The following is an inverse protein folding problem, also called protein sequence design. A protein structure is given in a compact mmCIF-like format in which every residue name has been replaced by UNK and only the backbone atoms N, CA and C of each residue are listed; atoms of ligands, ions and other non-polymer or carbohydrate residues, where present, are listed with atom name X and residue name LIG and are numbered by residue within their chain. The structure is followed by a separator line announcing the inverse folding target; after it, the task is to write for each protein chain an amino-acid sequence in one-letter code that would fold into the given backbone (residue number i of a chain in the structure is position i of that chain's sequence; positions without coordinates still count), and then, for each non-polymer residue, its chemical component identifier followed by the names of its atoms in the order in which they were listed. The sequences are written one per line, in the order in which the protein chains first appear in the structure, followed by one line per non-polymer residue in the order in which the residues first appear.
data_IF_075896159817
#
_entry.id   IF_075896159817
#
_cell.length_a   1.000
_cell.length_b   1.000
_cell.length_c   1.000
_cell.angle_alpha   90.00
_cell.angle_beta   90.00
_cell.angle_gamma   90.00
#
_symmetry.space_group_name_H-M   'P 1'
#
loop_
_entity.id
_entity.type
_entity.pdbx_description
1 polymer ?
#
# COMPACT_ATOMS: atom_id res chain seq x y z
N UNK A 1 8.29 -71.08 -26.70
CA UNK A 1 7.32 -70.01 -27.28
C UNK A 1 7.20 -68.65 -26.83
N UNK A 2 8.18 -67.57 -26.29
CA UNK A 2 8.01 -66.58 -27.63
C UNK A 2 6.80 -65.27 -27.83
N UNK A 3 7.50 -64.58 -27.08
CA UNK A 3 7.48 -62.85 -27.33
C UNK A 3 5.67 -62.74 -27.17
N UNK A 4 5.12 -61.72 -26.34
CA UNK A 4 5.57 -60.12 -27.12
C UNK A 4 6.06 -59.07 -26.35
N UNK A 5 6.68 -59.24 -26.14
CA UNK A 5 7.00 -57.38 -25.54
C UNK A 5 6.33 -56.38 -25.82
N UNK A 6 5.08 -55.60 -25.63
CA UNK A 6 4.51 -54.81 -25.97
C UNK A 6 4.75 -53.79 -25.14
N UNK A 7 5.44 -52.96 -25.27
CA UNK A 7 6.01 -50.63 -24.52
C UNK A 7 4.53 -50.47 -23.45
N UNK A 8 5.07 -50.57 -23.01
CA UNK A 8 4.75 -49.36 -21.71
C UNK A 8 5.69 -48.57 -22.55
N UNK A 9 4.95 -47.34 -23.29
CA UNK A 9 5.25 -45.77 -23.37
C UNK A 9 4.97 -45.42 -21.95
N UNK A 10 6.14 -45.49 -21.24
CA UNK A 10 6.39 -44.61 -19.94
C UNK A 10 6.44 -43.09 -20.92
N UNK A 11 5.19 -42.63 -21.59
CA UNK A 11 5.30 -41.11 -21.29
C UNK A 11 5.43 -40.20 -20.14
N UNK A 12 6.74 -39.81 -19.94
CA UNK A 12 7.27 -39.16 -18.69
C UNK A 12 6.56 -37.93 -18.77
N UNK A 13 5.66 -37.29 -18.25
CA UNK A 13 5.07 -36.41 -18.10
C UNK A 13 6.00 -34.98 -17.66
N UNK A 14 6.86 -34.67 -18.56
CA UNK A 14 7.66 -33.65 -18.45
C UNK A 14 6.32 -32.28 -18.29
N UNK A 15 6.43 -31.49 -17.43
CA UNK A 15 5.90 -30.35 -17.37
C UNK A 15 6.79 -29.75 -17.82
N UNK A 16 6.41 -29.44 -19.00
CA UNK A 16 7.30 -27.95 -19.82
C UNK A 16 6.93 -26.69 -18.62
N UNK A 17 7.39 -26.61 -17.64
CA UNK A 17 7.55 -25.12 -16.66
C UNK A 17 7.76 -24.10 -17.67
N UNK A 18 6.27 -23.40 -18.02
CA UNK A 18 6.13 -22.41 -18.38
C UNK A 18 6.52 -21.51 -17.66
N UNK A 19 7.60 -20.84 -17.36
CA UNK A 19 7.82 -19.62 -16.26
C UNK A 19 6.84 -18.46 -16.27
N UNK A 20 6.28 -18.39 -17.84
CA UNK A 20 5.61 -17.14 -18.37
C UNK A 20 3.79 -18.10 -18.50
N UNK A 21 3.29 -19.33 -18.03
CA UNK A 21 1.93 -19.69 -18.32
C UNK A 21 1.22 -18.40 -17.22
N UNK A 22 0.73 -17.45 -17.73
CA UNK A 22 -0.29 -16.49 -17.21
C UNK A 22 -1.44 -17.00 -16.59
N UNK A 23 -1.63 -18.59 -16.55
CA UNK A 23 -2.49 -19.47 -16.17
C UNK A 23 -3.26 -19.35 -14.75
N UNK A 24 -2.26 -18.66 -13.79
CA UNK A 24 -2.49 -18.41 -12.43
C UNK A 24 -3.45 -17.68 -11.55
N UNK A 25 -4.18 -17.06 -12.68
CA UNK A 25 -5.04 -16.27 -12.07
C UNK A 25 -6.02 -16.17 -13.17
N UNK A 26 -7.16 -16.52 -12.15
CA UNK A 26 -9.12 -16.42 -12.77
C UNK A 26 -9.18 -14.86 -13.84
N UNK A 27 -10.22 -15.45 -14.56
CA UNK A 27 -10.65 -13.96 -15.19
C UNK A 27 -11.03 -12.90 -14.22
N UNK A 28 -12.12 -13.72 -13.11
CA UNK A 28 -12.37 -12.87 -12.12
C UNK A 28 -11.47 -12.16 -11.20
N UNK A 29 -9.96 -12.75 -11.03
CA UNK A 29 -9.40 -12.19 -10.19
C UNK A 29 -8.83 -11.25 -10.93
N UNK A 30 -8.47 -10.75 -12.24
CA UNK A 30 -7.86 -10.39 -12.42
C UNK A 30 -9.34 -8.93 -13.35
N UNK A 31 -10.28 -9.10 -13.61
CA UNK A 31 -11.23 -8.05 -13.53
C UNK A 31 -10.92 -7.31 -12.09
N UNK A 32 -11.44 -8.12 -11.10
CA UNK A 32 -11.37 -7.00 -9.60
C UNK A 32 -9.47 -6.27 -9.63
N UNK A 33 -8.95 -7.10 -10.00
CA UNK A 33 -7.31 -6.63 -9.67
C UNK A 33 -7.51 -4.74 -10.83
N UNK A 34 -7.99 -5.29 -11.95
CA UNK A 34 -8.00 -4.11 -12.35
C UNK A 34 -8.71 -3.00 -11.92
N UNK A 35 -10.39 -3.65 -11.52
CA UNK A 35 -11.03 -2.16 -11.01
C UNK A 35 -9.90 -1.66 -9.56
N UNK A 36 -9.56 -2.52 -9.10
CA UNK A 36 -8.45 -2.12 -7.78
C UNK A 36 -7.67 -0.99 -7.91
N UNK A 37 -6.81 -1.42 -8.65
CA UNK A 37 -6.01 -0.20 -9.31
C UNK A 37 -6.24 0.26 -10.09
N UNK A 38 -7.13 0.55 -10.76
CA UNK A 38 -7.80 1.82 -11.23
C UNK A 38 -8.56 2.78 -10.69
N UNK A 39 -9.55 2.17 -9.24
CA UNK A 39 -9.59 2.95 -7.85
C UNK A 39 -8.06 4.04 -7.84
N UNK A 40 -7.18 2.91 -7.08
CA UNK A 40 -6.03 3.48 -6.24
C UNK A 40 -5.69 4.53 -7.67
N UNK A 41 -5.37 4.50 -8.72
CA UNK A 41 -5.02 5.38 -9.78
C UNK A 41 -5.92 6.63 -9.81
N UNK A 42 -7.25 6.34 -9.48
CA UNK A 42 -8.37 7.96 -9.49
C UNK A 42 -7.91 8.43 -7.79
N UNK A 43 -7.82 7.84 -7.03
CA UNK A 43 -7.34 8.11 -5.82
C UNK A 43 -6.16 9.01 -5.44
N UNK A 44 -5.10 8.27 -6.09
CA UNK A 44 -3.72 9.29 -6.29
C UNK A 44 -3.77 10.76 -7.02
N UNK A 45 -4.85 10.80 -8.21
CA UNK A 45 -5.51 12.11 -8.98
C UNK A 45 -5.87 13.02 -7.79
N UNK A 46 -6.98 12.34 -7.27
CA UNK A 46 -7.42 13.09 -6.25
C UNK A 46 -6.94 13.54 -5.16
N UNK A 47 -5.33 12.42 -4.92
CA UNK A 47 -4.85 13.21 -3.38
C UNK A 47 -4.02 14.26 -4.26
N UNK A 48 -3.52 14.12 -5.43
CA UNK A 48 -2.64 15.44 -5.99
C UNK A 48 -3.08 16.35 -5.52
N UNK A 49 -4.52 16.46 -6.15
CA UNK A 49 -5.30 17.65 -6.37
C UNK A 49 -5.65 18.13 -4.40
N UNK A 50 -5.58 17.38 -4.02
CA UNK A 50 -5.73 17.82 -2.36
C UNK A 50 -4.03 18.54 -1.94
N UNK A 51 -3.38 17.74 -2.06
CA UNK A 51 -2.09 18.16 -1.94
C UNK A 51 -1.61 19.74 -2.73
N UNK A 52 -2.08 20.02 -4.04
CA UNK A 52 -1.79 20.94 -4.85
C UNK A 52 -2.82 22.29 -4.13
N UNK A 53 -4.09 22.11 -4.18
CA UNK A 53 -5.08 22.73 -3.15
C UNK A 53 -4.43 23.55 -1.84
N UNK A 54 -3.94 22.76 -0.77
CA UNK A 54 -2.98 23.08 -0.11
C UNK A 54 -2.07 23.99 -0.08
N UNK A 55 -1.06 23.70 -0.81
CA UNK A 55 0.48 24.11 -1.07
C UNK A 55 0.16 25.51 -2.01
N UNK A 56 -1.05 25.84 -2.88
CA UNK A 56 -1.58 26.54 -3.37
C UNK A 56 -2.40 27.76 -2.24
N UNK A 57 -2.36 27.23 -1.09
CA UNK A 57 -3.60 28.07 0.30
C UNK A 57 -5.00 28.37 -0.47
N UNK A 58 -5.51 27.36 -1.29
CA UNK A 58 -6.54 27.93 -1.69
C UNK A 58 -7.54 27.32 -0.50
N UNK A 59 -7.39 26.00 -0.05
CA UNK A 59 -8.16 25.42 1.11
C UNK A 59 -6.98 25.00 1.94
N UNK A 60 -6.96 25.19 3.42
CA UNK A 60 -6.53 24.29 4.33
C UNK A 60 -7.52 23.86 5.64
N UNK A 61 -7.48 22.72 4.96
CA UNK A 61 -8.18 21.88 6.08
C UNK A 61 -7.22 21.74 7.22
N UNK A 62 -7.84 22.02 8.33
CA UNK A 62 -7.13 21.72 10.30
C UNK A 62 -7.09 20.57 10.10
N UNK A 63 -5.92 20.21 10.79
CA UNK A 63 -5.73 18.54 10.59
C UNK A 63 -6.48 17.51 11.36
N UNK A 64 -7.20 18.40 12.68
CA UNK A 64 -7.99 17.63 13.48
C UNK A 64 -9.87 17.61 12.54
N UNK A 65 -9.99 18.44 12.19
CA UNK A 65 -11.17 18.00 10.58
C UNK A 65 -10.76 17.46 9.47
N UNK A 66 -9.72 17.17 8.94
CA UNK A 66 -9.02 16.05 8.09
C UNK A 66 -9.16 14.74 8.92
N UNK A 67 -8.63 14.50 10.07
CA UNK A 67 -8.67 13.54 10.78
C UNK A 67 -9.87 12.69 10.92
N UNK A 68 -10.82 13.96 11.58
CA UNK A 68 -12.46 13.17 11.60
C UNK A 68 -13.27 12.99 10.46
N UNK A 69 -12.98 13.82 9.63
CA UNK A 69 -13.74 13.21 8.05
C UNK A 69 -12.72 12.14 7.28
N UNK A 70 -11.81 11.92 7.79
CA UNK A 70 -10.89 10.96 7.38
C UNK A 70 -11.30 9.56 7.67
N UNK A 71 -11.34 9.21 9.63
CA UNK A 71 -11.90 8.38 9.66
C UNK A 71 -13.43 7.98 9.67
N UNK A 72 -14.73 8.94 9.31
CA UNK A 72 -15.68 9.20 9.12
C UNK A 72 -16.12 8.51 7.83
N UNK A 73 -15.37 8.83 6.40
CA UNK A 73 -15.40 8.53 5.33
C UNK A 73 -15.28 7.18 5.41
N UNK A 74 -13.69 6.10 6.03
CA UNK A 74 -13.61 4.96 6.14
C UNK A 74 -14.29 4.27 6.91
N UNK A 75 -15.19 4.67 8.26
CA UNK A 75 -16.16 4.20 8.80
C UNK A 75 -17.49 3.85 8.26
N UNK A 76 -17.67 4.87 7.29
CA UNK A 76 -18.97 4.46 6.42
C UNK A 76 -18.37 3.88 5.11
N UNK A 77 -17.52 3.69 4.75
CA UNK A 77 -17.45 2.57 3.61
C UNK A 77 -17.13 1.22 3.86
N UNK A 78 -16.49 1.05 5.16
CA UNK A 78 -16.52 -0.42 5.70
C UNK A 78 -18.47 -0.70 5.98
N UNK A 79 -19.12 0.33 7.04
CA UNK A 79 -20.09 -0.04 7.38
C UNK A 79 -21.27 -0.31 6.30
N UNK A 80 -20.99 0.62 5.23
CA UNK A 80 -22.18 -0.13 3.84
C UNK A 80 -21.05 -0.92 3.07
N UNK A 81 -20.21 -1.78 3.18
CA UNK A 81 -19.35 -2.73 2.32
C UNK A 81 -20.48 -3.55 2.34
N UNK A 82 -20.57 -4.51 1.35
CA UNK A 82 -21.73 -5.24 0.47
C UNK A 82 -21.27 -5.86 -0.33
N UNK A 83 -21.56 -7.27 -0.19
CA UNK A 83 -20.49 -7.82 -1.20
C UNK A 83 -21.42 -8.24 -2.75
N UNK A 84 -21.46 -7.22 -2.96
CA UNK A 84 -22.19 -7.18 -4.42
C UNK A 84 -21.11 -5.81 -5.52
N UNK A 85 -21.50 -6.46 -7.09
CA UNK A 85 -20.80 -6.10 -7.55
C UNK A 85 -21.01 -4.36 -7.72
N UNK A 86 -22.01 -4.00 -7.75
CA UNK A 86 -22.54 -2.48 -8.15
C UNK A 86 -22.37 -1.91 -6.23
N UNK A 87 -21.26 -0.73 -7.10
CA UNK A 87 -21.05 -0.16 -6.06
C UNK A 87 -21.84 0.97 -5.82
N UNK A 88 -22.26 1.61 -4.71
CA UNK A 88 -23.29 2.84 -4.51
C UNK A 88 -22.19 3.91 -4.60
N UNK A 89 -22.77 5.08 -5.58
CA UNK A 89 -22.39 6.48 -5.93
C UNK A 89 -21.61 7.09 -4.75
N UNK A 90 -22.52 6.69 -3.61
CA UNK A 90 -22.15 7.82 -1.88
C UNK A 90 -20.87 6.77 -1.16
N UNK A 91 -20.61 5.47 -1.53
CA UNK A 91 -19.04 5.09 -1.49
C UNK A 91 -17.71 5.57 -2.29
N UNK A 92 -17.95 5.66 -3.27
CA UNK A 92 -17.42 6.40 -4.38
C UNK A 92 -17.14 7.94 -3.65
N UNK A 93 -17.89 8.46 -3.60
CA UNK A 93 -17.63 10.02 -2.95
C UNK A 93 -17.23 10.01 -1.85
N UNK A 94 -17.13 9.28 -0.77
CA UNK A 94 -16.82 8.75 0.60
C UNK A 94 -14.84 8.21 0.26
N UNK A 95 -14.69 7.94 -1.10
CA UNK A 95 -13.33 7.22 -1.25
C UNK A 95 -12.67 8.44 -1.61
N UNK A 96 -13.35 9.01 -2.62
CA UNK A 96 -12.62 10.35 -3.34
C UNK A 96 -12.65 11.80 -1.86
N UNK A 97 -13.14 11.82 -1.54
CA UNK A 97 -13.07 13.17 0.08
C UNK A 97 -12.20 12.04 0.67
N UNK A 98 -12.55 11.28 1.22
CA UNK A 98 -10.58 10.43 2.06
C UNK A 98 -9.41 10.95 1.22
N UNK A 99 -9.19 10.48 -0.28
CA UNK A 99 -7.97 10.66 -0.86
C UNK A 99 -8.02 11.83 -0.76
N UNK A 100 -9.25 13.03 -0.89
CA UNK A 100 -8.64 14.63 -0.64
C UNK A 100 -8.35 15.00 0.56
N UNK A 101 -8.79 14.46 1.09
CA UNK A 101 -8.46 15.37 3.06
C UNK A 101 -7.16 14.52 3.12
N UNK A 102 -6.35 13.31 2.93
CA UNK A 102 -5.39 12.50 3.20
C UNK A 102 -4.29 13.43 2.10
N UNK A 103 -4.28 14.16 0.95
CA UNK A 103 -3.87 14.93 -0.17
C UNK A 103 -4.06 16.17 1.04
N UNK A 104 -4.66 16.48 1.29
CA UNK A 104 -4.57 17.53 2.07
C UNK A 104 -3.30 17.83 3.75
N UNK A 105 -3.54 16.68 4.00
CA UNK A 105 -2.69 16.34 5.24
C UNK A 105 -1.46 15.97 4.97
N UNK A 106 -1.17 15.75 3.26
CA UNK A 106 0.16 15.53 3.03
C UNK A 106 1.09 16.80 2.97
N UNK A 107 0.19 18.01 2.67
CA UNK A 107 0.35 18.95 1.85
C UNK A 107 1.91 19.86 2.46
N UNK A 108 1.74 19.81 4.23
CA UNK A 108 2.85 20.12 5.15
C UNK A 108 3.80 19.29 4.96
N UNK A 109 3.95 17.87 4.76
CA UNK A 109 4.87 17.26 4.58
C UNK A 109 6.16 17.38 3.03
N UNK A 110 5.06 17.61 2.52
CA UNK A 110 5.18 18.24 0.79
C UNK A 110 6.41 19.04 0.65
N UNK A 111 5.49 20.50 1.44
CA UNK A 111 6.53 21.51 1.89
C UNK A 111 7.88 22.04 2.29
N UNK A 112 7.80 20.93 3.44
CA UNK A 112 8.96 20.86 4.60
C UNK A 112 9.95 20.31 3.64
N UNK A 113 9.27 18.91 2.62
CA UNK A 113 10.23 18.19 2.38
C UNK A 113 11.15 18.94 0.55
N UNK A 114 9.89 19.70 0.32
CA UNK A 114 10.66 20.91 -1.09
C UNK A 114 11.70 21.97 -0.24
N UNK A 115 11.39 22.54 0.85
CA UNK A 115 12.05 23.61 1.88
C UNK A 115 13.63 22.57 1.88
N UNK A 116 13.86 21.64 2.56
CA UNK A 116 15.02 20.95 2.34
C UNK A 116 16.00 20.81 1.53
N UNK A 117 15.23 20.12 0.26
CA UNK A 117 15.70 19.70 -0.70
C UNK A 117 14.67 19.50 -1.45
N UNK A 118 14.72 20.00 -2.94
CA UNK A 118 13.05 19.95 -3.73
C UNK A 118 13.33 18.41 -4.42
N UNK A 119 14.56 17.38 -4.55
CA UNK A 119 14.89 16.37 -5.20
C UNK A 119 13.88 15.52 -4.23
N UNK A 120 13.99 15.57 -2.90
CA UNK A 120 13.33 14.36 -1.48
C UNK A 120 11.75 13.92 -2.04
N UNK A 121 10.93 14.73 -2.63
CA UNK A 121 9.69 14.87 -2.88
C UNK A 121 9.64 13.76 -4.21
N UNK A 122 10.29 13.80 -5.20
CA UNK A 122 10.31 12.86 -6.42
C UNK A 122 10.73 11.91 -6.06
N UNK A 123 12.15 11.82 -4.98
CA UNK A 123 12.80 10.10 -4.87
C UNK A 123 11.53 9.27 -4.16
N UNK A 124 11.41 10.37 -3.12
CA UNK A 124 10.42 9.46 -2.36
C UNK A 124 9.00 8.58 -2.87
N UNK A 125 8.67 9.22 -4.20
CA UNK A 125 7.33 8.67 -4.97
C UNK A 125 8.20 7.59 -5.79
N UNK A 126 9.16 7.86 -6.51
CA UNK A 126 9.94 7.01 -7.56
C UNK A 126 10.07 5.54 -6.79
N UNK A 127 10.96 5.78 -5.44
CA UNK A 127 10.96 4.74 -4.50
C UNK A 127 9.90 4.13 -4.06
N UNK A 128 8.40 4.80 -3.34
CA UNK A 128 7.67 4.64 -3.21
C UNK A 128 6.49 3.34 -4.78
N UNK A 129 7.00 3.78 -5.61
CA UNK A 129 6.10 3.12 -6.97
C UNK A 129 7.25 1.54 -7.22
N UNK A 130 8.51 1.95 -7.09
CA UNK A 130 9.09 0.62 -7.30
C UNK A 130 8.77 -0.44 -6.30
N UNK A 131 8.82 0.09 -5.46
CA UNK A 131 8.71 -1.09 -3.80
C UNK A 131 7.09 -1.37 -4.41
N UNK A 132 6.26 -0.57 -4.32
CA UNK A 132 5.05 -0.85 -4.86
C UNK A 132 4.52 -1.60 -5.55
N UNK A 133 5.09 -1.49 -6.78
CA UNK A 133 4.60 -2.23 -8.16
C UNK A 133 5.30 -3.72 -8.12
N UNK A 134 7.03 -3.93 -7.54
CA UNK A 134 7.40 -5.09 -7.35
C UNK A 134 6.71 -6.17 -6.31
N UNK A 135 6.26 -5.45 -5.37
CA UNK A 135 5.80 -6.51 -3.96
C UNK A 135 4.55 -6.81 -4.61
N UNK A 136 3.85 -5.54 -5.23
CA UNK A 136 2.19 -6.17 -5.86
C UNK A 136 2.82 -7.07 -6.69
N UNK A 137 3.41 -7.17 -7.97
CA UNK A 137 3.80 -8.00 -8.98
C UNK A 137 4.03 -9.09 -8.09
N UNK A 138 5.32 -9.31 -6.98
CA UNK A 138 5.62 -10.28 -5.91
C UNK A 138 4.49 -10.98 -5.25
N UNK A 139 3.45 -10.19 -5.40
CA UNK A 139 2.19 -10.96 -4.58
C UNK A 139 1.33 -12.11 -5.55
N UNK A 140 1.18 -11.00 -7.01
CA UNK A 140 0.44 -12.02 -7.84
C UNK A 140 1.15 -13.18 -8.11
N UNK A 141 2.19 -13.44 -8.02
CA UNK A 141 3.13 -14.83 -8.76
C UNK A 141 3.50 -15.68 -7.38
N UNK A 142 2.86 -14.84 -6.24
CA UNK A 142 3.37 -16.22 -4.73
C UNK A 142 2.31 -17.21 -4.40
N UNK A 143 2.37 -18.18 -4.31
CA UNK A 143 1.76 -19.46 -3.45
C UNK A 143 0.72 -18.73 -2.64
N UNK A 144 -0.28 -19.13 -2.46
CA UNK A 144 -1.48 -19.19 -1.37
C UNK A 144 -1.30 -19.48 -0.16
N UNK A 145 -0.39 -20.70 0.32
CA UNK A 145 -0.13 -21.10 1.56
C UNK A 145 0.54 -20.01 2.90
N UNK A 146 1.08 -19.09 2.35
CA UNK A 146 1.76 -18.02 3.53
C UNK A 146 0.28 -16.86 4.13
N UNK A 147 -0.44 -16.71 3.77
CA UNK A 147 -1.32 -15.43 3.97
C UNK A 147 -2.22 -15.55 5.26
N UNK A 148 -2.22 -16.72 5.89
CA UNK A 148 -2.79 -16.93 6.90
C UNK A 148 -1.37 -17.07 8.01
N UNK A 149 -0.34 -17.51 8.08
CA UNK A 149 0.88 -16.90 9.13
C UNK A 149 1.22 -15.70 9.26
N UNK A 150 0.76 -14.96 8.19
CA UNK A 150 1.50 -13.47 7.93
C UNK A 150 0.29 -12.48 8.05
N UNK A 151 -0.48 -12.59 8.82
CA UNK A 151 -2.07 -11.87 9.13
C UNK A 151 -1.60 -11.27 10.70
N UNK A 152 -1.23 -12.56 11.47
CA UNK A 152 -0.92 -13.05 12.84
C UNK A 152 0.41 -11.78 13.38
N UNK A 153 1.32 -12.06 12.29
CA UNK A 153 2.88 -11.47 12.45
C UNK A 153 2.44 -10.33 11.88
N UNK A 154 2.05 -9.71 11.06
CA UNK A 154 1.67 -8.10 10.51
C UNK A 154 0.81 -7.17 11.64
N UNK A 155 0.04 -8.19 12.36
CA UNK A 155 -1.11 -7.50 13.19
C UNK A 155 -0.38 -7.34 14.52
N UNK A 156 0.56 -7.97 15.17
CA UNK A 156 1.76 -8.33 16.23
C UNK A 156 2.58 -7.15 16.02
N UNK A 157 3.12 -7.18 14.57
CA UNK A 157 4.55 -6.21 14.53
C UNK A 157 3.59 -4.85 14.17
N UNK A 158 2.25 -4.29 13.19
CA UNK A 158 1.91 -2.99 13.66
C UNK A 158 1.94 -2.79 15.01
N UNK A 159 1.33 -3.60 16.05
CA UNK A 159 0.37 -3.48 17.48
C UNK A 159 2.14 -3.01 18.10
N UNK A 160 3.02 -3.48 17.81
CA UNK A 160 3.94 -3.39 18.65
C UNK A 160 4.95 -2.06 18.72
N UNK A 161 5.18 -2.00 17.07
CA UNK A 161 5.95 -0.37 16.54
C UNK A 161 4.79 1.00 16.70
N UNK A 162 3.34 0.19 17.08
CA UNK A 162 2.35 1.46 17.44
C UNK A 162 2.33 1.63 18.69
N UNK A 163 2.94 0.42 20.24
CA UNK A 163 2.89 0.61 21.20
C UNK A 163 4.40 1.55 21.19
N UNK A 164 5.27 0.53 20.57
CA UNK A 164 6.86 1.65 20.67
C UNK A 164 6.27 3.21 20.39
N UNK A 165 5.56 3.50 19.02
CA UNK A 165 5.36 5.02 18.87
C UNK A 165 4.70 5.50 19.61
N UNK A 166 3.71 5.38 20.46
CA UNK A 166 3.36 5.62 21.33
C UNK A 166 3.95 6.26 22.67
N UNK A 167 5.10 5.35 23.04
CA UNK A 167 6.19 5.92 24.11
C UNK A 167 6.68 6.68 23.97
N UNK A 168 7.15 6.88 22.42
CA UNK A 168 8.35 7.65 22.11
C UNK A 168 7.85 8.86 21.52
N UNK A 169 6.69 8.92 21.93
CA UNK A 169 5.54 10.53 21.73
C UNK A 169 6.11 11.06 22.82
N UNK A 170 6.21 10.41 24.11
CA UNK A 170 6.64 11.06 25.49
C UNK A 170 8.06 10.92 25.60
N UNK A 171 8.73 10.30 25.28
CA UNK A 171 10.20 10.41 25.40
C UNK A 171 11.22 10.97 24.68
N UNK A 172 10.69 10.82 23.51
CA UNK A 172 11.30 11.87 21.99
C UNK A 172 12.46 11.43 21.74
N UNK A 173 12.71 10.16 21.80
CA UNK A 173 14.46 9.69 21.28
C UNK A 173 14.37 9.67 20.10
N UNK A 174 15.63 9.99 19.42
CA UNK A 174 15.75 10.11 18.49
C UNK A 174 16.38 9.10 17.83
N UNK A 175 16.89 8.40 18.39
CA UNK A 175 17.26 7.00 17.97
C UNK A 175 16.17 5.93 17.65
N UNK A 176 14.60 6.30 18.43
CA UNK A 176 14.22 5.28 18.66
C UNK A 176 13.02 5.81 17.31
N UNK A 177 12.94 7.09 17.20
CA UNK A 177 12.35 7.79 15.86
C UNK A 177 12.89 7.25 14.31
N UNK A 178 14.68 7.12 14.61
CA UNK A 178 15.11 6.77 13.50
C UNK A 178 14.37 5.10 12.97
N UNK A 179 14.77 4.57 14.06
CA UNK A 179 14.88 3.03 13.46
C UNK A 179 12.84 3.02 13.57
N UNK A 180 12.27 3.00 14.26
CA UNK A 180 10.64 3.41 14.00
C UNK A 180 10.66 4.02 12.40
N UNK A 181 11.09 5.10 11.51
CA UNK A 181 10.85 5.19 10.74
C UNK A 181 11.38 4.00 9.57
N UNK A 182 12.37 3.68 10.05
CA UNK A 182 12.60 2.08 9.03
C UNK A 182 11.85 1.20 9.11
N UNK A 183 11.71 0.52 10.35
CA UNK A 183 10.81 -0.01 10.78
C UNK A 183 9.06 -0.22 9.42
N UNK A 184 8.82 1.34 9.57
CA UNK A 184 7.63 1.31 9.04
C UNK A 184 7.46 1.03 7.76
N UNK A 185 8.96 1.71 7.13
CA UNK A 185 8.48 1.14 5.78
C UNK A 185 8.64 -0.20 5.81
N UNK A 186 9.50 -0.87 5.97
CA UNK A 186 9.04 -2.43 5.83
C UNK A 186 8.00 -3.01 5.85
N UNK A 187 7.34 -2.44 7.60
CA UNK A 187 5.83 -2.86 7.70
C UNK A 187 5.12 -2.47 6.86
N UNK A 188 4.68 -1.35 5.99
CA UNK A 188 3.84 -0.86 4.94
C UNK A 188 4.66 -1.32 3.34
N UNK A 189 5.67 -2.01 3.65
CA UNK A 189 5.85 -2.84 2.29
C UNK A 189 5.35 -4.29 2.79
N UNK A 190 5.35 -4.94 3.63
CA UNK A 190 4.55 -6.63 3.38
C UNK A 190 3.67 -5.99 3.61
N UNK A 191 2.55 -5.26 4.07
CA UNK A 191 1.40 -4.47 3.62
C UNK A 191 0.87 -4.39 2.45
N UNK A 192 1.54 -3.99 1.25
CA UNK A 192 1.59 -3.69 0.14
C UNK A 192 1.17 -5.47 -0.45
N UNK A 193 2.15 -6.11 -0.04
CA UNK A 193 2.54 -7.80 -0.39
C UNK A 193 1.39 -8.35 0.17
N UNK A 194 1.03 -8.40 1.77
CA UNK A 194 0.15 -8.97 2.15
C UNK A 194 -1.16 -8.72 1.38
N UNK A 195 -2.15 -7.14 1.57
CA UNK A 195 -3.09 -7.20 1.03
C UNK A 195 -3.42 -7.07 -0.39
N UNK A 196 -2.29 -7.70 -1.39
CA UNK A 196 -2.60 -8.50 -2.89
C UNK A 196 -2.53 -9.28 -2.78
N UNK A 197 -2.20 -10.26 -1.73
CA UNK A 197 -2.52 -11.50 -1.61
C UNK A 197 -3.53 -11.76 -0.77
N UNK A 198 -3.79 -11.05 0.07
CA UNK A 198 -5.50 -11.33 0.75
C UNK A 198 -6.52 -11.06 -0.15
N UNK A 199 -6.44 -9.85 -1.21
CA UNK A 199 -7.41 -9.68 -1.87
C UNK A 199 -7.84 -10.88 -2.68
N UNK A 200 -6.37 -11.22 -3.36
CA UNK A 200 -6.80 -12.83 -4.52
C UNK A 200 -7.03 -13.67 -3.41
N UNK A 201 -7.28 -14.02 -2.94
CA UNK A 201 -8.01 -14.98 -1.80
C UNK A 201 -9.22 -14.86 -1.36
N UNK A 202 -9.78 -13.32 -1.14
CA UNK A 202 -11.22 -13.55 -0.78
C UNK A 202 -12.02 -13.24 -1.61
N UNK A 203 -11.12 -12.17 -3.27
CA UNK A 203 -11.76 -12.94 -4.32
C UNK A 203 -11.76 -14.18 -4.99
N UNK A 204 -11.18 -15.18 -4.51
CA UNK A 204 -10.88 -17.07 -5.04
C UNK A 204 -12.21 -17.48 -4.08
N UNK A 205 -12.33 -16.93 -2.92
CA UNK A 205 -13.76 -17.35 -1.99
C UNK A 205 -15.16 -16.62 -2.41
N UNK A 206 -15.14 -15.13 -3.66
CA UNK A 206 -16.41 -14.89 -3.68
C UNK A 206 -16.27 -13.77 -3.85
N UNK A 207 -15.60 -12.92 -2.75
CA UNK A 207 -15.94 -11.31 -2.23
C UNK A 207 -15.46 -10.69 -3.63
N UNK A 208 -16.18 -9.99 -3.79
CA UNK A 208 -16.52 -8.56 -4.67
C UNK A 208 -16.64 -7.07 -4.95
N UNK A 209 -16.09 -7.04 -3.49
CA UNK A 209 -16.01 -5.28 -2.90
C UNK A 209 -14.40 -4.89 -3.03
N UNK A 210 -13.92 -4.47 -4.90
CA UNK A 210 -12.95 -4.33 -5.16
C UNK A 210 -12.78 -2.54 -4.38
N UNK A 211 -13.55 -2.18 -3.79
CA UNK A 211 -13.32 -0.90 -3.19
C UNK A 211 -12.82 -0.54 -1.84
N UNK A 212 -13.04 -1.45 -1.29
CA UNK A 212 -12.51 -1.86 0.27
C UNK A 212 -11.33 -2.16 0.04
N UNK A 213 -10.99 -3.44 -0.72
CA UNK A 213 -9.47 -3.82 -1.23
C UNK A 213 -9.11 -2.78 -1.71
N UNK A 214 -9.38 -1.90 -2.76
CA UNK A 214 -8.45 -0.85 -3.44
C UNK A 214 -8.34 0.06 -2.05
N UNK A 215 -8.73 0.32 -1.10
CA UNK A 215 -8.43 1.64 0.12
C UNK A 215 -7.63 1.41 0.94
N UNK A 216 -7.63 -0.09 1.41
CA UNK A 216 -6.53 -0.32 2.03
C UNK A 216 -4.98 -0.70 1.27
N UNK A 217 -4.99 -0.87 -0.15
CA UNK A 217 -4.08 -1.04 -0.46
C UNK A 217 -3.29 0.56 -1.04
N UNK A 218 -4.29 1.40 -1.16
CA UNK A 218 -4.21 2.69 -1.40
C UNK A 218 -3.31 3.27 0.13
N UNK A 219 -4.02 2.71 0.98
CA UNK A 219 -3.89 3.38 2.63
C UNK A 219 -1.91 3.28 2.89
N UNK A 220 -1.49 1.58 2.10
CA UNK A 220 -0.54 1.06 2.12
C UNK A 220 0.52 2.09 1.46
N UNK A 221 0.25 2.18 0.21
CA UNK A 221 1.25 3.27 -0.44
C UNK A 221 1.20 4.56 0.13
N UNK A 222 0.58 5.30 0.28
CA UNK A 222 0.27 6.85 0.96
C UNK A 222 1.16 6.69 1.90
N UNK A 223 1.15 5.40 3.10
CA UNK A 223 1.82 5.43 4.25
C UNK A 223 3.34 5.25 4.08
N UNK A 224 4.10 4.24 3.02
CA UNK A 224 5.22 3.92 2.55
C UNK A 224 5.93 5.53 2.02
N UNK A 225 4.95 6.22 1.01
CA UNK A 225 5.68 6.89 0.69
C UNK A 225 5.67 8.49 2.03
N UNK A 226 4.50 8.49 2.50
CA UNK A 226 4.97 9.25 3.36
C UNK A 226 6.05 9.08 4.34
N UNK A 227 6.59 7.76 4.72
CA UNK A 227 7.35 7.63 5.42
C UNK A 227 8.37 7.48 5.25
N UNK A 228 9.20 6.85 3.33
CA UNK A 228 10.12 7.32 2.76
C UNK A 228 10.05 8.69 2.82
N UNK A 229 9.45 9.31 2.27
CA UNK A 229 9.74 10.63 2.24
C UNK A 229 10.00 11.47 3.68
N UNK A 230 9.48 11.18 4.80
CA UNK A 230 10.28 12.02 6.12
C UNK A 230 11.64 11.16 6.10
N UNK A 231 11.47 10.31 5.78
CA UNK A 231 13.83 9.16 6.17
C UNK A 231 14.20 10.43 5.61
N UNK A 232 13.98 10.78 4.00
CA UNK A 232 15.14 11.72 3.27
C UNK A 232 14.90 12.73 3.93
N UNK A 233 13.88 13.54 4.70
CA UNK A 233 14.31 15.02 4.48
C UNK A 233 14.64 14.54 6.11
N UNK A 234 14.80 13.33 7.34
CA UNK A 234 16.05 13.60 8.21
C UNK A 234 17.54 13.53 7.58
N UNK A 235 17.52 12.58 6.67
CA UNK A 235 18.81 12.24 6.13
C UNK A 235 19.69 13.47 5.66
N UNK A 236 19.18 14.24 4.69
CA UNK A 236 19.37 15.37 4.49
C UNK A 236 19.52 16.42 5.82
N UNK A 237 18.71 16.54 6.30
CA UNK A 237 19.15 17.26 7.19
C UNK A 237 20.29 16.85 8.18
N UNK A 238 20.54 15.78 8.41
CA UNK A 238 21.94 15.50 9.01
C UNK A 238 23.12 15.56 8.52
N UNK A 239 22.88 15.25 7.03
CA UNK A 239 23.98 16.19 6.27
C UNK A 239 24.42 16.91 5.85
N UNK A 240 23.22 17.95 6.29
CA UNK A 240 23.52 19.26 6.03
C UNK A 240 24.25 19.93 7.09
N UNK A 241 23.96 19.18 8.77
CA UNK A 241 24.60 19.61 9.65
C UNK A 241 26.09 19.51 10.27
N UNK A 242 25.84 18.05 9.14
CA UNK A 242 27.70 17.25 9.25
C UNK A 242 28.35 18.34 8.69
N UNK A 243 27.96 18.88 7.47
CA UNK A 243 29.12 20.07 6.78
C UNK A 243 28.93 21.35 7.00
N UNK A 244 28.23 21.88 8.37
CA UNK A 244 28.48 23.09 8.95
C UNK A 244 28.83 22.61 10.00
N UNK A 245 29.51 21.54 10.52
CA UNK A 245 30.68 21.50 11.95
C UNK A 245 31.99 20.86 11.08
N UNK A 246 32.18 20.21 9.68
CA UNK A 246 33.48 20.75 9.92
C UNK A 246 33.79 21.78 8.99
#
# INVERSE_FOLDING_TARGET
MENLFGNKNSRRYMPSANIWSTSTLSNIQQSHLLKMYTTILIGTIITTLGAVIYINRLLQIPTLVGLITGFGCMFYIIRSSSNTVIISFWRVLAFLIFCFTLGNSLGPLIIYGNFINPIIIPTALITTLILFVSLSCSAIYTKKRLTLYMSALILSASAYLGFISFFNFFFRSKFVDITLSYAFILLYSLYVFYDTQITLECVAYGEKDFLLHAIQLYLDGINLFAKIATVLIKKHQEEKENKRKR
#
